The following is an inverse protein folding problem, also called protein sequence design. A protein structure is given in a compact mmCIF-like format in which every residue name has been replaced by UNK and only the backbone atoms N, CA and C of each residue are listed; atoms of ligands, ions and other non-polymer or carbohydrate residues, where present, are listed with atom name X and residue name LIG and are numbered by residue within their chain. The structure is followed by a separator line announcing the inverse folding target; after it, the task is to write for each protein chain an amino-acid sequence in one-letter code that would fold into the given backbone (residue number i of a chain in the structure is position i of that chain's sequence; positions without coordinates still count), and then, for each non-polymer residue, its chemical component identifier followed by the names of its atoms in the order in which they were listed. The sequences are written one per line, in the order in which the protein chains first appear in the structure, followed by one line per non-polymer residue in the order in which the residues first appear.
data_IF_419540352097
#
_entry.id   IF_419540352097
#
_cell.length_a   1.000
_cell.length_b   1.000
_cell.length_c   1.000
_cell.angle_alpha   90.00
_cell.angle_beta   90.00
_cell.angle_gamma   90.00
#
_symmetry.space_group_name_H-M   'P 1'
#
loop_
_entity.id
_entity.type
_entity.pdbx_description
1 polymer ?
#
# COMPACT_ATOMS: atom_id res chain seq x y z
N UNK A 1 12.24 3.16 26.27
CA UNK A 1 12.09 1.98 27.18
C UNK A 1 12.10 0.60 27.02
N UNK A 2 11.44 -0.08 27.51
CA UNK A 2 10.96 -1.56 27.31
C UNK A 2 9.99 -1.89 27.97
N UNK A 3 9.01 -2.77 27.07
CA UNK A 3 7.67 -2.94 27.31
C UNK A 3 7.79 -4.80 27.57
N UNK A 4 7.27 -5.08 28.75
CA UNK A 4 7.71 -6.76 28.71
C UNK A 4 6.24 -6.94 28.11
N UNK A 5 6.09 -7.93 28.03
CA UNK A 5 4.84 -8.71 27.25
C UNK A 5 5.40 -10.75 26.86
N UNK A 6 4.51 -11.43 28.04
CA UNK A 6 4.68 -13.08 27.25
C UNK A 6 3.81 -13.02 26.35
N UNK A 7 2.80 -12.52 25.86
CA UNK A 7 1.63 -12.30 24.71
C UNK A 7 2.58 -12.34 23.36
N UNK A 8 2.18 -13.36 22.41
CA UNK A 8 2.59 -12.72 21.04
C UNK A 8 1.16 -13.26 19.75
N UNK A 9 1.32 -12.82 18.87
CA UNK A 9 0.42 -13.37 17.74
C UNK A 9 1.36 -14.50 16.98
N UNK A 10 0.78 -15.77 17.02
CA UNK A 10 1.63 -16.82 16.37
C UNK A 10 1.47 -16.62 14.65
N UNK A 11 2.33 -16.95 13.80
CA UNK A 11 2.16 -17.13 12.09
C UNK A 11 0.76 -17.84 11.69
N UNK A 12 0.51 -18.68 12.41
CA UNK A 12 -0.96 -19.56 12.46
C UNK A 12 -2.12 -19.09 13.04
N UNK A 13 -2.45 -18.29 13.50
CA UNK A 13 -2.91 -17.54 14.46
C UNK A 13 -4.02 -16.57 13.33
N UNK A 14 -5.65 -16.20 13.01
CA UNK A 14 -6.57 -15.80 12.63
C UNK A 14 -6.00 -14.27 12.69
N UNK A 15 -5.73 -14.11 12.13
CA UNK A 15 -5.34 -12.26 11.88
C UNK A 15 -6.08 -11.17 13.09
N UNK A 16 -7.94 -10.67 12.27
CA UNK A 16 -8.99 -10.39 12.87
C UNK A 16 -8.94 -10.85 14.51
N UNK A 17 -9.27 -12.33 14.35
CA UNK A 17 -9.67 -12.45 16.16
C UNK A 17 -8.03 -12.91 16.65
N UNK A 18 -6.80 -12.51 16.65
CA UNK A 18 -5.57 -12.30 17.17
C UNK A 18 -5.44 -10.74 18.04
N UNK A 19 -5.68 -10.43 16.77
CA UNK A 19 -6.00 -8.90 17.43
C UNK A 19 -6.76 -8.38 18.42
N UNK A 20 -8.09 -9.30 17.95
CA UNK A 20 -9.10 -8.89 18.55
C UNK A 20 -9.10 -9.68 20.16
N UNK A 21 -8.44 -10.44 20.15
CA UNK A 21 -8.21 -11.48 22.05
C UNK A 21 -6.52 -11.53 22.35
N UNK A 22 -5.93 -11.13 22.07
CA UNK A 22 -4.77 -11.09 22.55
C UNK A 22 -4.11 -9.67 22.67
N UNK A 23 -4.93 -9.14 23.52
CA UNK A 23 -4.91 -7.76 23.86
C UNK A 23 -3.31 -7.08 24.85
N UNK A 24 -2.51 -8.03 24.97
CA UNK A 24 -1.10 -7.72 25.50
C UNK A 24 -0.17 -8.63 24.69
N UNK A 25 -0.30 -8.53 23.40
CA UNK A 25 0.77 -9.14 22.35
C UNK A 25 1.18 -8.06 22.25
N UNK A 26 2.58 -8.30 21.66
CA UNK A 26 3.82 -7.62 21.38
C UNK A 26 3.03 -6.59 19.79
N UNK A 27 2.77 -7.20 18.83
CA UNK A 27 2.40 -6.20 17.93
C UNK A 27 1.10 -5.45 18.28
N UNK A 28 0.01 -5.84 19.53
CA UNK A 28 -0.97 -5.05 19.77
C UNK A 28 -0.45 -4.06 20.61
N UNK A 29 0.39 -4.21 21.92
CA UNK A 29 0.68 -2.88 22.36
C UNK A 29 1.71 -2.07 21.73
N UNK A 30 2.44 -2.02 20.66
CA UNK A 30 3.23 -1.46 20.00
C UNK A 30 2.41 -0.78 18.79
N UNK A 31 1.17 -1.23 18.15
CA UNK A 31 0.33 -0.30 17.41
C UNK A 31 -0.49 0.56 18.15
N UNK A 32 -0.88 -0.25 19.73
CA UNK A 32 -1.32 0.92 20.71
C UNK A 32 -0.62 2.09 21.19
N UNK A 33 0.50 2.17 21.38
CA UNK A 33 1.79 3.59 21.83
C UNK A 33 1.36 4.37 20.63
N UNK A 34 1.46 3.91 19.16
CA UNK A 34 1.47 5.14 18.69
C UNK A 34 -0.27 5.33 18.39
N UNK A 35 -1.42 4.69 19.05
CA UNK A 35 -2.75 5.44 18.42
C UNK A 35 -2.89 6.45 20.04
N UNK A 36 -1.85 5.63 21.15
CA UNK A 36 -2.17 6.67 22.28
C UNK A 36 -0.97 7.79 21.99
N UNK A 37 -0.24 7.90 21.53
CA UNK A 37 0.97 9.08 21.35
C UNK A 37 2.01 9.15 21.55
N UNK A 38 2.36 7.85 21.84
CA UNK A 38 3.32 7.36 22.92
C UNK A 38 4.89 6.84 21.97
N UNK A 39 4.30 6.55 20.81
CA UNK A 39 5.35 6.46 19.78
C UNK A 39 4.63 6.95 18.52
N UNK A 40 5.94 7.34 17.55
CA UNK A 40 5.36 8.05 16.20
C UNK A 40 4.81 7.22 14.88
N UNK A 41 5.34 5.78 15.46
CA UNK A 41 4.99 4.50 14.11
C UNK A 41 5.73 3.34 14.80
N UNK A 42 5.20 2.22 14.02
CA UNK A 42 5.40 1.06 14.53
C UNK A 42 5.90 0.00 13.08
N UNK A 43 7.06 -0.77 13.45
CA UNK A 43 7.54 -2.11 12.84
C UNK A 43 7.32 -3.12 13.22
N UNK A 44 6.77 -4.21 12.64
CA UNK A 44 7.09 -5.79 12.94
C UNK A 44 7.30 -6.85 11.86
N UNK A 45 8.33 -7.82 11.97
CA UNK A 45 8.40 -8.40 11.22
C UNK A 45 7.95 -9.67 11.46
N UNK A 46 6.66 -9.68 11.83
CA UNK A 46 5.38 -10.88 12.56
C UNK A 46 4.43 -10.94 11.15
N UNK A 47 3.25 -11.91 11.21
CA UNK A 47 2.73 -12.50 10.83
C UNK A 47 2.08 -10.84 9.83
N UNK A 48 1.70 -10.53 8.66
CA UNK A 48 1.98 -9.84 7.87
C UNK A 48 0.46 -9.43 8.09
N UNK A 49 -0.51 -10.36 7.97
CA UNK A 49 -2.08 -9.91 7.93
C UNK A 49 -2.40 -8.93 9.46
N UNK A 50 -1.87 -10.04 10.84
CA UNK A 50 -1.99 -9.13 11.57
C UNK A 50 -1.86 -8.03 12.21
N UNK A 51 -0.54 -7.73 11.27
CA UNK A 51 0.41 -5.99 11.05
C UNK A 51 -1.18 -5.24 10.56
N UNK A 52 -1.77 -5.42 9.11
CA UNK A 52 -2.33 -5.01 8.61
C UNK A 52 -3.69 -4.87 9.50
N UNK A 53 -4.38 -5.41 10.15
CA UNK A 53 -4.95 -5.83 11.25
C UNK A 53 -5.01 -4.61 12.06
N UNK A 54 -4.07 -4.82 12.60
CA UNK A 54 -3.41 -4.03 13.67
C UNK A 54 -3.26 -2.61 13.35
N UNK A 55 -2.77 -1.98 12.32
CA UNK A 55 -3.08 -0.79 11.65
C UNK A 55 -4.28 -0.28 11.54
N UNK A 56 -5.12 -0.99 10.45
CA UNK A 56 -6.46 -1.17 10.63
C UNK A 56 -7.20 -0.64 11.63
N UNK A 57 -7.86 -1.40 12.72
CA UNK A 57 -8.06 -1.07 13.88
C UNK A 57 -7.65 -0.65 14.98
N UNK A 58 -6.36 -0.51 15.32
CA UNK A 58 -5.71 0.29 16.39
C UNK A 58 -5.33 1.43 16.21
N UNK A 59 -4.63 1.39 14.88
CA UNK A 59 -3.72 2.76 14.74
C UNK A 59 -5.03 3.86 14.08
N UNK A 60 -5.61 3.29 13.12
CA UNK A 60 -6.34 3.86 12.00
C UNK A 60 -6.09 4.25 10.78
N UNK A 61 -6.92 4.58 9.97
CA UNK A 61 -6.75 5.41 8.77
C UNK A 61 -6.84 6.87 8.64
N UNK A 62 -6.08 7.44 7.77
CA UNK A 62 -6.12 8.74 7.79
C UNK A 62 -8.03 9.31 7.18
N UNK A 63 -8.54 10.15 7.80
CA UNK A 63 -9.77 10.47 7.20
C UNK A 63 -9.70 10.87 5.75
N UNK A 64 -10.80 10.00 5.27
CA UNK A 64 -11.18 9.84 3.59
C UNK A 64 -10.37 9.13 2.97
N UNK A 65 -9.46 8.23 3.23
CA UNK A 65 -8.80 7.47 2.75
C UNK A 65 -9.45 5.96 2.84
N UNK A 66 -9.92 5.46 2.06
CA UNK A 66 -11.25 4.25 2.21
C UNK A 66 -10.68 2.75 2.83
N UNK A 67 -9.57 2.57 2.30
CA UNK A 67 -8.83 1.03 2.62
C UNK A 67 -7.08 1.30 2.39
N UNK A 68 -6.46 0.90 3.95
CA UNK A 68 -4.56 1.05 3.34
C UNK A 68 -4.21 0.33 1.79
N UNK A 69 -3.44 0.38 1.35
CA UNK A 69 -2.89 -0.14 0.47
C UNK A 69 -1.70 -0.73 1.30
N UNK A 70 -1.34 -2.13 0.48
CA UNK A 70 0.40 -2.75 1.17
C UNK A 70 1.18 -2.23 -0.04
N UNK A 71 2.28 -1.37 -0.14
CA UNK A 71 3.27 -0.90 -0.60
C UNK A 71 4.67 -1.75 -0.27
N UNK A 72 5.51 -1.50 -1.47
CA UNK A 72 6.92 -1.64 -1.24
C UNK A 72 7.66 -0.81 -2.38
N UNK A 73 9.10 -0.69 -1.94
CA UNK A 73 10.06 -0.18 -3.23
C UNK A 73 10.39 -1.52 -3.94
N UNK A 74 9.92 -2.05 -4.73
CA UNK A 74 10.69 -2.78 -5.87
C UNK A 74 11.53 -2.44 -6.20
N UNK A 75 12.77 -3.38 -6.88
CA UNK A 75 14.10 -3.10 -7.85
C UNK A 75 13.69 -2.64 -9.06
N UNK A 76 14.56 -1.82 -9.42
CA UNK A 76 14.62 -1.60 -10.94
C UNK A 76 16.26 -2.15 -11.56
N UNK A 77 16.40 -2.44 -13.06
CA UNK A 77 17.74 -2.71 -13.64
C UNK A 77 18.58 -1.46 -13.12
N UNK A 78 17.93 -0.59 -13.31
CA UNK A 78 19.04 0.94 -12.81
C UNK A 78 19.20 0.97 -11.50
N UNK A 79 18.73 -0.12 -10.93
CA UNK A 79 18.85 0.72 -9.10
C UNK A 79 18.21 1.24 -8.61
N UNK A 80 17.29 1.71 -9.36
CA UNK A 80 16.40 3.36 -8.42
C UNK A 80 14.85 2.60 -8.19
N UNK A 81 14.48 1.79 -8.69
CA UNK A 81 13.50 1.11 -7.95
C UNK A 81 11.74 1.64 -8.18
N UNK A 82 11.09 1.12 -7.83
CA UNK A 82 9.60 1.55 -8.05
C UNK A 82 9.36 1.64 -7.02
N UNK A 83 8.13 2.23 -6.35
CA UNK A 83 6.92 1.79 -5.53
C UNK A 83 5.55 0.88 -5.81
N UNK A 84 4.95 -0.08 -5.29
CA UNK A 84 3.95 -0.77 -6.06
C UNK A 84 3.08 -0.97 -5.19
N UNK A 85 1.44 -0.73 -5.25
CA UNK A 85 0.87 -0.53 -4.44
C UNK A 85 -0.91 -1.13 -4.98
N UNK A 86 -1.89 -1.85 -4.87
CA UNK A 86 -1.63 -2.74 -3.00
C UNK A 86 -0.94 -3.99 -3.91
N UNK A 87 -0.16 -4.47 -2.88
CA UNK A 87 0.40 -5.89 -2.86
C UNK A 87 0.15 -6.99 -2.22
N UNK A 88 -1.79 -6.73 -1.98
CA UNK A 88 -2.26 -7.84 -0.55
C UNK A 88 -2.86 -7.48 0.55
N UNK A 89 -3.07 -6.06 0.34
CA UNK A 89 -3.46 -5.76 1.71
C UNK A 89 -5.26 -5.98 1.26
N UNK A 90 -5.53 -5.92 0.07
CA UNK A 90 -6.95 -5.94 -0.31
C UNK A 90 -7.43 -7.07 -1.64
N UNK A 91 -8.45 -8.50 -1.37
CA UNK A 91 -8.53 -8.68 -2.03
C UNK A 91 -9.19 -8.30 -3.57
N UNK A 92 -10.45 -7.39 -3.22
CA UNK A 92 -11.41 -6.73 -4.02
C UNK A 92 -10.96 -5.02 -3.51
N UNK A 93 -10.83 -4.53 -5.00
CA UNK A 93 -10.64 -2.56 -4.93
C UNK A 93 -11.90 -2.30 -5.89
N UNK A 94 -12.06 -1.20 -5.83
CA UNK A 94 -12.47 -0.35 -6.77
C UNK A 94 -12.09 0.59 -7.79
N UNK A 95 -12.49 1.13 -8.55
CA UNK A 95 -11.30 2.43 -9.10
C UNK A 95 -10.77 3.75 -8.59
N UNK A 96 -11.55 3.90 -7.70
CA UNK A 96 -11.45 5.43 -6.51
C UNK A 96 -10.67 4.58 -5.00
N UNK A 97 -10.16 3.05 -5.11
CA UNK A 97 -9.30 2.92 -4.03
C UNK A 97 -8.11 2.68 -5.21
N UNK A 98 -7.73 2.47 -6.12
CA UNK A 98 -6.69 2.63 -7.33
C UNK A 98 -6.11 3.96 -7.22
N UNK A 99 -7.51 4.86 -7.38
CA UNK A 99 -6.76 6.48 -7.77
C UNK A 99 -5.98 7.17 -6.13
N UNK A 100 -6.95 6.59 -4.85
CA UNK A 100 -6.13 7.05 -3.69
C UNK A 100 -4.72 5.85 -3.48
N UNK A 101 -4.29 5.04 -3.77
CA UNK A 101 -3.01 4.47 -4.57
C UNK A 101 -2.10 5.20 -5.02
N UNK A 102 -2.47 5.88 -6.35
CA UNK A 102 -1.70 6.83 -7.13
C UNK A 102 -1.28 7.77 -5.79
N UNK A 103 -2.14 8.32 -5.29
CA UNK A 103 -1.71 9.85 -4.60
C UNK A 103 -0.78 9.76 -3.39
N UNK A 104 -1.22 8.31 -2.93
CA UNK A 104 -0.43 7.74 -1.66
C UNK A 104 0.83 7.13 -2.51
N UNK A 105 1.05 6.62 -3.02
CA UNK A 105 2.42 6.47 -3.54
C UNK A 105 2.85 7.66 -4.54
N UNK A 106 2.68 8.53 -4.75
CA UNK A 106 2.96 9.55 -5.49
C UNK A 106 3.82 10.60 -4.26
N UNK A 107 3.05 10.56 -2.88
CA UNK A 107 3.56 11.14 -1.97
C UNK A 107 4.74 10.75 -1.26
N UNK A 108 4.54 9.51 -1.07
CA UNK A 108 5.56 8.64 -0.43
C UNK A 108 7.03 8.80 -1.50
N UNK A 109 6.76 8.37 -2.84
CA UNK A 109 8.40 8.61 -4.17
C UNK A 109 8.93 9.95 -3.63
N UNK A 110 7.50 11.32 -3.43
CA UNK A 110 8.16 12.17 -3.50
C UNK A 110 9.12 12.44 -2.40
N UNK A 111 8.27 12.45 -0.88
CA UNK A 111 8.47 12.94 0.16
C UNK A 111 9.55 11.81 1.25
N UNK A 112 9.28 10.82 0.80
CA UNK A 112 10.49 9.62 0.77
C UNK A 112 11.75 9.48 0.08
N UNK A 113 11.85 9.18 -0.73
CA UNK A 113 12.50 8.91 -1.90
C UNK A 113 13.26 9.95 -2.90
N UNK A 114 12.30 10.85 -2.55
CA UNK A 114 13.03 12.28 -2.92
C UNK A 114 13.00 12.20 -4.34
N UNK A 115 11.72 11.78 -5.00
CA UNK A 115 11.28 12.28 -6.76
C UNK A 115 10.08 12.95 -6.53
N UNK A 116 10.84 14.71 -7.01
CA UNK A 116 9.94 15.39 -7.21
C UNK A 116 9.18 15.61 -8.22
N UNK A 117 8.81 14.54 -9.69
CA UNK A 117 7.68 14.93 -10.10
C UNK A 117 7.38 12.63 -10.63
N UNK A 118 7.15 12.54 -9.13
CA UNK A 118 6.58 10.66 -9.56
C UNK A 118 6.05 10.02 -10.52
N UNK A 119 6.62 9.47 -11.59
CA UNK A 119 5.90 8.80 -12.73
C UNK A 119 4.72 8.26 -12.31
N UNK A 120 3.35 7.77 -12.37
CA UNK A 120 2.54 7.01 -11.84
C UNK A 120 2.12 6.11 -12.90
N UNK A 121 1.96 5.07 -13.28
CA UNK A 121 1.55 3.86 -13.88
C UNK A 121 0.49 2.91 -13.82
N UNK A 122 -0.18 3.11 -14.38
CA UNK A 122 -1.53 1.85 -13.77
C UNK A 122 -1.13 0.53 -14.33
N UNK A 123 -0.82 -0.78 -13.86
CA UNK A 123 -0.55 -1.93 -14.21
C UNK A 123 -1.84 -2.64 -14.80
N UNK A 124 -1.23 -2.80 -16.40
CA UNK A 124 -2.81 -3.04 -17.50
C UNK A 124 -1.60 -3.91 -17.91
N UNK A 125 -3.15 -4.99 -18.89
CA UNK A 125 -2.85 -5.74 -20.18
C UNK A 125 -2.35 -5.37 -21.20
N UNK A 126 -2.00 -4.12 -21.78
CA UNK A 126 -1.51 -3.60 -22.33
C UNK A 126 -1.32 -2.13 -22.44
N UNK A 127 -0.37 -1.41 -23.43
CA UNK A 127 0.01 0.21 -22.88
C UNK A 127 -1.45 1.09 -23.75
N UNK A 128 -2.24 0.77 -24.36
CA UNK A 128 -3.36 1.73 -24.82
C UNK A 128 -4.30 2.01 -24.00
N UNK A 129 -4.73 3.26 -23.83
CA UNK A 129 -5.60 3.76 -22.45
C UNK A 129 -7.15 2.98 -22.90
N UNK A 130 -7.48 2.21 -23.91
CA UNK A 130 -8.44 1.50 -24.40
C UNK A 130 -8.55 -0.11 -23.60
N UNK A 131 -6.71 -0.49 -23.04
CA UNK A 131 -7.16 -1.64 -22.36
C UNK A 131 -7.26 -1.82 -20.88
N UNK A 132 -7.23 -3.26 -20.36
CA UNK A 132 -8.36 -2.91 -19.36
C UNK A 132 -9.26 -4.00 -19.02
N UNK A 133 -9.82 -4.50 -18.16
CA UNK A 133 -10.90 -4.78 -17.58
C UNK A 133 -11.70 -3.51 -17.15
N UNK A 134 -13.08 -3.44 -16.86
CA UNK A 134 -14.17 -2.42 -16.17
C UNK A 134 -13.09 -1.64 -15.36
N UNK A 135 -12.36 -1.80 -14.31
CA UNK A 135 -12.12 -1.65 -13.14
C UNK A 135 -10.66 -0.81 -13.60
N UNK A 136 -9.66 -1.03 -14.27
CA UNK A 136 -8.90 -0.58 -14.73
C UNK A 136 -8.98 0.73 -15.79
N UNK A 137 -10.09 0.79 -17.05
CA UNK A 137 -11.00 1.38 -17.12
C UNK A 137 -10.96 2.54 -16.59
N UNK A 138 -12.36 2.67 -15.74
CA UNK A 138 -12.48 3.27 -15.08
C UNK A 138 -11.27 4.21 -14.02
N UNK A 139 -10.58 3.23 -13.43
CA UNK A 139 -9.33 3.78 -12.90
C UNK A 139 -8.52 4.84 -13.63
N UNK A 140 -8.39 4.44 -14.46
CA UNK A 140 -7.49 5.18 -15.95
C UNK A 140 -8.07 6.66 -15.92
N UNK A 141 -9.61 6.62 -16.47
CA UNK A 141 -10.21 8.23 -16.50
C UNK A 141 -9.82 8.71 -15.00
N UNK A 142 -10.10 7.87 -13.52
CA UNK A 142 -10.19 9.11 -12.68
C UNK A 142 -8.64 9.68 -12.64
N UNK A 143 -7.75 8.63 -12.62
CA UNK A 143 -6.74 9.12 -13.18
C UNK A 143 -5.81 10.18 -13.86
N UNK A 144 -6.41 9.91 -15.26
CA UNK A 144 -6.45 11.27 -16.27
C UNK A 144 -6.84 12.45 -15.53
N UNK A 145 -7.90 12.11 -14.94
CA UNK A 145 -8.93 13.40 -14.51
C UNK A 145 -7.95 14.58 -13.73
N UNK A 146 -7.21 13.82 -12.61
CA UNK A 146 -6.35 14.17 -11.51
C UNK A 146 -5.13 14.94 -12.05
N UNK A 147 -5.17 15.86 -12.36
CA UNK A 147 -4.59 16.86 -12.48
C UNK A 147 -2.97 17.01 -11.90
N UNK A 148 -3.35 16.58 -10.42
CA UNK A 148 -2.58 16.43 -9.22
C UNK A 148 -1.22 15.19 -9.61
N UNK A 149 -1.55 14.42 -10.54
CA UNK A 149 -0.72 13.25 -10.69
C UNK A 149 0.08 13.08 -12.14
N UNK A 150 1.40 13.10 -11.97
CA UNK A 150 2.00 12.74 -13.47
C UNK A 150 1.59 11.49 -13.86
N UNK A 151 0.61 11.49 -14.15
CA UNK A 151 0.25 9.81 -14.69
C UNK A 151 0.64 9.40 -16.08
N UNK A 152 1.15 8.33 -16.08
CA UNK A 152 2.19 8.32 -17.50
C UNK A 152 1.56 7.07 -18.50
N UNK A 153 0.10 6.67 -18.01
CA UNK A 153 -0.93 5.64 -18.54
C UNK A 153 -0.50 4.45 -18.10
N UNK A 154 -0.85 3.88 -19.22
CA UNK A 154 -1.08 1.64 -18.63
C UNK A 154 0.73 1.49 -18.76
N UNK A 155 0.83 0.56 -17.70
CA UNK A 155 2.37 -0.17 -17.57
C UNK A 155 2.24 -1.51 -17.95
N UNK A 156 2.75 -1.98 -18.44
CA UNK A 156 3.05 -3.61 -18.59
C UNK A 156 3.23 -4.75 -17.46
N UNK A 157 3.25 -5.82 -17.16
CA UNK A 157 3.91 -6.52 -15.86
C UNK A 157 5.45 -6.51 -16.42
N UNK A 158 5.59 -6.86 -17.96
CA UNK A 158 6.78 -7.25 -18.08
C UNK A 158 8.12 -6.05 -18.46
N UNK A 159 7.50 -5.11 -18.18
CA UNK A 159 8.69 -4.10 -18.36
C UNK A 159 8.93 -3.41 -16.73
N UNK A 160 8.09 -3.82 -16.39
CA UNK A 160 8.33 -3.15 -14.24
C UNK A 160 9.86 -2.81 -13.88
N UNK A 161 10.41 -3.72 -14.08
CA UNK A 161 12.04 -3.43 -13.50
C UNK A 161 12.82 -2.69 -14.28
N UNK A 162 11.87 -2.28 -16.23
CA UNK A 162 12.59 -1.36 -16.37
C UNK A 162 12.66 -0.22 -15.70
N UNK A 163 12.18 0.86 -15.24
CA UNK A 163 11.85 1.82 -14.46
C UNK A 163 11.14 2.54 -15.57
N UNK A 164 9.96 2.35 -15.61
CA UNK A 164 8.39 2.27 -16.58
C UNK A 164 8.05 3.36 -15.87
N UNK A 165 8.02 3.71 -14.71
CA UNK A 165 7.18 4.48 -13.95
C UNK A 165 8.59 4.31 -12.61
N UNK A 166 8.06 5.23 -11.30
CA UNK A 166 8.27 5.64 -10.32
C UNK A 166 7.31 4.91 -9.21
N UNK A 167 5.90 5.22 -9.59
CA UNK A 167 5.11 4.55 -8.85
C UNK A 167 3.93 3.66 -10.04
N UNK A 168 3.81 1.96 -9.07
CA UNK A 168 2.56 1.58 -10.20
C UNK A 168 1.73 1.42 -9.56
N UNK A 169 0.17 1.38 -9.18
CA UNK A 169 -0.74 1.14 -8.87
C UNK A 169 -1.79 -0.04 -9.57
N UNK A 170 -2.18 -1.08 -8.50
CA UNK A 170 -2.97 -2.20 -9.06
C UNK A 170 -3.52 -2.26 -8.09
N UNK A 171 -4.58 -3.22 -8.07
CA UNK A 171 -5.45 -3.86 -7.13
C UNK A 171 -4.70 -5.50 -6.21
N UNK A 172 -5.30 -5.03 -5.24
CA UNK A 172 -4.05 -6.20 -4.18
C UNK A 172 -4.23 -7.55 -4.51
N UNK A 173 -5.22 -8.30 -5.65
CA UNK A 173 -5.03 -9.70 -6.16
C UNK A 173 -3.67 -9.61 -7.10
N UNK A 174 -3.99 -8.42 -7.52
CA UNK A 174 -3.04 -8.46 -8.80
C UNK A 174 -1.74 -8.46 -8.75
N UNK A 175 -1.33 -7.18 -7.85
CA UNK A 175 -0.12 -7.01 -7.30
C UNK A 175 0.19 -8.00 -6.42
#
# INVERSE_FOLDING_TARGET
SIIHTDEKINSDDEPTKAIRKKKNASMVLAAKAVKEGEADAVLSAGNTGALLAAGFFIVGRIKNIDRPGLMSTLPTIDGKGFDMLDLGANAENTAHHLHQYAVLGSFYAKNVRGISKPRVGLLNNGTESSKGDPLRKETYDLLVADESLNFVGNVEARDLMNGVADVVVTDGFTG
#
